data_IF_917204442832
#
_entry.id   IF_917204442832
#
_cell.length_a   1.000
_cell.length_b   1.000
_cell.length_c   1.000
_cell.angle_alpha   90.00
_cell.angle_beta   90.00
_cell.angle_gamma   90.00
#
_symmetry.space_group_name_H-M   'P 1'
#
loop_
_entity.id
_entity.type
_entity.pdbx_description
1 polymer ?
#
# COMPACT_ATOMS: atom_id res chain seq x y z
N UNK A 1 -17.94 -11.01 44.45
CA UNK A 1 -17.07 -11.89 43.50
C UNK A 1 -18.15 -11.03 42.09
N UNK A 2 -18.76 -11.70 41.23
CA UNK A 2 -19.36 -10.90 40.08
C UNK A 2 -19.24 -9.53 39.88
N UNK A 3 -19.55 -8.14 40.20
CA UNK A 3 -18.60 -7.05 40.56
C UNK A 3 -17.21 -6.80 40.13
N UNK A 4 -16.42 -7.56 40.97
CA UNK A 4 -15.28 -7.21 40.76
C UNK A 4 -14.88 -7.90 39.25
N UNK A 5 -15.06 -8.80 39.00
CA UNK A 5 -15.37 -9.44 37.80
C UNK A 5 -15.44 -8.88 36.48
N UNK A 6 -16.75 -8.42 36.55
CA UNK A 6 -17.22 -7.12 35.93
C UNK A 6 -16.26 -6.09 35.70
N UNK A 7 -15.77 -5.62 36.91
CA UNK A 7 -14.97 -4.56 36.88
C UNK A 7 -13.47 -4.90 35.65
N UNK A 8 -13.09 -6.11 36.19
CA UNK A 8 -11.66 -7.06 35.69
C UNK A 8 -11.95 -7.06 34.17
N UNK A 9 -13.26 -7.40 33.43
CA UNK A 9 -13.42 -7.37 32.28
C UNK A 9 -13.62 -6.08 31.52
N UNK A 10 -13.99 -5.30 32.10
CA UNK A 10 -14.48 -3.53 31.66
C UNK A 10 -12.81 -2.91 31.46
N UNK A 11 -11.98 -3.21 32.75
CA UNK A 11 -10.74 -3.08 32.33
C UNK A 11 -9.72 -3.67 30.91
N UNK A 12 -9.94 -4.79 31.22
CA UNK A 12 -9.07 -5.32 30.17
C UNK A 12 -9.81 -5.40 28.68
N UNK A 13 -11.00 -4.92 28.62
CA UNK A 13 -11.72 -4.29 27.48
C UNK A 13 -10.93 -2.99 26.79
N UNK A 14 -11.22 -1.95 27.81
CA UNK A 14 -10.73 -1.11 27.96
C UNK A 14 -8.91 -0.47 27.29
N UNK A 15 -8.26 -1.59 28.04
CA UNK A 15 -7.02 -1.75 27.60
C UNK A 15 -6.67 -2.51 26.21
N UNK A 16 -6.98 -3.04 25.91
CA UNK A 16 -7.17 -3.88 24.59
C UNK A 16 -7.47 -3.01 23.68
N UNK A 17 -8.54 -2.17 23.62
CA UNK A 17 -9.64 -1.05 22.77
C UNK A 17 -8.49 0.08 23.05
N UNK A 18 -7.33 0.45 23.54
CA UNK A 18 -6.22 1.39 24.05
C UNK A 18 -4.99 0.84 22.95
N UNK A 19 -4.67 -0.55 23.03
CA UNK A 19 -3.70 -0.57 22.02
C UNK A 19 -3.45 -0.82 20.64
N UNK A 20 -5.09 -0.48 20.41
CA UNK A 20 -5.41 -0.34 18.48
C UNK A 20 -4.60 0.96 18.19
N UNK A 21 -3.83 1.48 17.58
CA UNK A 21 -3.59 2.87 17.16
C UNK A 21 -4.20 3.14 16.10
N UNK A 22 -4.44 4.79 15.99
CA UNK A 22 -5.54 5.33 15.11
C UNK A 22 -4.73 5.03 13.88
N UNK A 23 -5.60 5.01 12.78
CA UNK A 23 -4.99 4.98 11.31
C UNK A 23 -4.89 5.65 10.92
N UNK A 24 -3.60 6.14 10.14
CA UNK A 24 -2.72 7.59 9.65
C UNK A 24 -2.56 7.54 8.27
N UNK A 25 -2.36 6.50 7.47
CA UNK A 25 -2.24 6.41 5.88
C UNK A 25 -0.73 5.50 5.97
N UNK A 26 0.10 5.81 6.80
CA UNK A 26 1.60 4.85 6.36
C UNK A 26 1.21 3.58 7.54
N UNK A 27 0.72 3.60 8.72
CA UNK A 27 0.30 2.47 9.79
C UNK A 27 -0.55 1.29 9.48
N UNK A 28 -1.54 0.85 8.20
CA UNK A 28 -2.37 -0.11 7.83
C UNK A 28 -1.63 -1.09 8.57
N UNK A 29 -0.35 -1.90 8.26
CA UNK A 29 -0.24 -3.11 8.22
C UNK A 29 0.11 -2.93 9.97
N UNK A 30 0.41 -2.75 10.91
CA UNK A 30 0.37 -2.68 12.21
C UNK A 30 -1.22 -2.09 12.86
N UNK A 31 -1.75 -1.11 12.30
CA UNK A 31 -3.04 -1.41 12.95
C UNK A 31 -3.73 -2.17 12.61
N UNK A 32 -3.63 -2.95 11.51
CA UNK A 32 -4.52 -4.10 11.08
C UNK A 32 -4.04 -5.29 12.22
N UNK A 33 -3.37 -5.50 12.31
CA UNK A 33 -2.17 -6.65 13.20
C UNK A 33 -3.36 -6.60 14.35
N UNK A 34 -2.97 -5.54 15.20
CA UNK A 34 -3.20 -4.70 16.04
C UNK A 34 -5.05 -4.89 16.30
N UNK A 35 -5.43 -4.49 15.53
CA UNK A 35 -7.43 -4.86 15.41
C UNK A 35 -7.40 -6.02 15.81
N UNK A 36 -6.58 -7.43 14.86
CA UNK A 36 -7.28 -8.66 14.99
C UNK A 36 -6.32 -9.58 16.16
N UNK A 37 -5.19 -8.56 16.77
CA UNK A 37 -4.74 -9.72 18.22
C UNK A 37 -5.90 -9.26 19.19
N UNK A 38 -6.28 -8.01 19.20
CA UNK A 38 -7.47 -7.55 20.19
C UNK A 38 -8.64 -8.25 20.07
N UNK A 39 -9.18 -8.70 18.90
CA UNK A 39 -10.28 -8.47 18.55
C UNK A 39 -9.93 -10.70 19.06
N UNK A 40 -9.56 -11.10 19.08
CA UNK A 40 -8.81 -12.83 19.09
C UNK A 40 -8.78 -12.58 20.84
N UNK A 41 -8.31 -11.75 21.57
CA UNK A 41 -7.95 -11.82 22.92
C UNK A 41 -9.34 -11.83 23.51
N UNK A 42 -10.24 -11.28 22.88
CA UNK A 42 -11.54 -10.86 23.22
C UNK A 42 -12.93 -11.89 22.99
N UNK A 43 -11.97 -12.91 22.21
CA UNK A 43 -12.99 -13.80 21.62
C UNK A 43 -14.14 -13.18 20.43
N UNK A 44 -13.84 -12.63 19.75
CA UNK A 44 -14.56 -11.55 18.95
C UNK A 44 -14.14 -11.94 17.58
N UNK A 45 -13.43 -12.60 17.11
CA UNK A 45 -12.77 -13.03 15.64
C UNK A 45 -13.50 -13.94 14.75
N UNK A 46 -14.17 -14.79 15.27
CA UNK A 46 -15.01 -15.44 14.68
C UNK A 46 -15.42 -14.81 13.68
N UNK A 47 -16.24 -13.91 13.32
CA UNK A 47 -17.14 -12.97 12.10
C UNK A 47 -15.73 -12.74 11.24
N UNK A 48 -14.53 -12.70 11.35
CA UNK A 48 -13.44 -12.55 10.51
C UNK A 48 -12.70 -14.01 9.96
N UNK A 49 -13.17 -15.16 10.80
CA UNK A 49 -12.62 -16.44 9.96
C UNK A 49 -13.43 -17.13 9.32
N UNK A 50 -14.95 -17.10 9.87
CA UNK A 50 -15.70 -17.81 9.22
C UNK A 50 -17.09 -17.28 8.28
N UNK A 51 -17.26 -17.37 6.86
CA UNK A 51 -18.82 -16.82 6.04
C UNK A 51 -19.29 -17.01 7.33
N UNK A 52 -20.59 -15.94 6.87
CA UNK A 52 -21.59 -15.89 7.13
C UNK A 52 -22.29 -16.99 7.21
N UNK A 53 -23.00 -17.58 8.25
CA UNK A 53 -23.57 -18.64 8.41
C UNK A 53 -24.76 -18.26 7.68
N UNK A 54 -25.50 -19.31 7.07
CA UNK A 54 -27.02 -19.11 6.46
C UNK A 54 -27.90 -18.34 7.51
N UNK A 55 -28.80 -17.64 7.12
CA UNK A 55 -30.14 -16.91 8.09
C UNK A 55 -30.93 -18.18 8.41
N UNK A 56 -30.79 -18.00 9.88
CA UNK A 56 -32.05 -19.02 10.55
C UNK A 56 -33.68 -19.09 10.50
N UNK A 57 -33.77 -20.28 10.03
CA UNK A 57 -35.39 -20.58 10.17
C UNK A 57 -36.16 -21.33 10.80
N UNK A 58 -37.37 -21.74 11.05
CA UNK A 58 -37.87 -22.06 11.71
C UNK A 58 -37.40 -23.82 12.07
N UNK A 59 -36.90 -24.12 10.88
CA UNK A 59 -36.05 -25.30 10.94
C UNK A 59 -34.90 -25.34 11.48
N UNK A 60 -34.14 -24.49 11.81
CA UNK A 60 -32.87 -24.74 12.70
C UNK A 60 -32.78 -25.53 13.73
N UNK A 61 -31.82 -26.16 13.81
CA UNK A 61 -31.50 -26.96 15.21
C UNK A 61 -31.10 -25.69 16.36
N UNK A 62 -31.01 -26.38 17.30
CA UNK A 62 -30.60 -25.14 18.91
C UNK A 62 -29.41 -25.32 18.37
N UNK A 63 -28.21 -25.82 18.02
CA UNK A 63 -26.88 -25.94 17.82
C UNK A 63 -26.13 -24.68 16.91
N UNK A 64 -27.06 -24.94 15.54
CA UNK A 64 -27.26 -23.83 14.42
C UNK A 64 -27.39 -21.90 15.05
N UNK A 65 -28.39 -22.15 15.76
CA UNK A 65 -28.77 -20.86 16.76
C UNK A 65 -27.71 -20.19 17.30
N UNK A 66 -27.51 -21.07 18.28
CA UNK A 66 -26.60 -20.70 19.17
C UNK A 66 -24.95 -19.67 18.54
N UNK A 67 -24.55 -20.62 17.21
CA UNK A 67 -23.52 -20.52 16.12
C UNK A 67 -23.85 -19.10 15.81
N UNK A 68 -25.11 -18.62 15.03
CA UNK A 68 -25.53 -17.27 14.19
C UNK A 68 -24.90 -16.83 15.56
N UNK A 69 -26.00 -16.78 16.19
CA UNK A 69 -25.88 -15.61 17.87
C UNK A 69 -24.50 -15.43 18.29
N UNK A 70 -23.85 -16.33 18.65
CA UNK A 70 -22.00 -15.91 18.32
C UNK A 70 -21.20 -14.99 17.46
N UNK A 71 -21.75 -15.89 16.04
CA UNK A 71 -21.25 -15.16 14.67
C UNK A 71 -21.94 -13.79 14.88
N UNK A 72 -22.78 -13.27 15.08
CA UNK A 72 -23.53 -12.19 15.01
C UNK A 72 -23.23 -11.06 15.92
N UNK A 73 -22.35 -11.38 16.95
CA UNK A 73 -22.30 -10.76 18.22
C UNK A 73 -21.10 -10.70 17.74
N UNK A 74 -20.03 -11.42 17.29
CA UNK A 74 -18.80 -11.43 17.15
C UNK A 74 -18.77 -10.35 15.58
N UNK A 75 -19.53 -10.21 14.84
CA UNK A 75 -19.15 -9.44 13.65
C UNK A 75 -19.85 -8.18 13.80
N UNK A 76 -20.71 -7.95 14.95
CA UNK A 76 -21.58 -6.50 15.37
C UNK A 76 -20.33 -5.65 16.02
N UNK A 77 -19.78 -6.76 17.23
CA UNK A 77 -18.58 -6.07 17.97
C UNK A 77 -17.16 -5.75 16.93
N UNK A 78 -16.50 -6.66 16.61
CA UNK A 78 -15.88 -6.54 15.44
C UNK A 78 -15.90 -4.72 14.46
N UNK A 79 -16.79 -5.07 13.65
CA UNK A 79 -17.09 -3.44 13.40
C UNK A 79 -17.53 -2.72 13.99
N UNK A 80 -17.10 -2.29 15.20
CA UNK A 80 -17.87 -1.27 16.11
C UNK A 80 -16.01 -0.77 16.11
N UNK A 81 -15.14 -1.65 16.60
CA UNK A 81 -13.85 -1.97 16.88
C UNK A 81 -13.17 -1.42 15.96
N UNK A 82 -13.42 -1.91 14.95
CA UNK A 82 -12.89 -1.77 13.41
C UNK A 82 -12.69 -0.15 13.42
N UNK A 83 -14.43 0.28 12.89
CA UNK A 83 -14.56 2.03 12.94
C UNK A 83 -14.44 3.04 13.87
N UNK A 84 -13.88 2.13 15.00
CA UNK A 84 -13.48 3.18 16.05
C UNK A 84 -12.04 3.90 15.44
N UNK A 85 -11.26 2.64 15.44
CA UNK A 85 -9.78 2.88 15.00
C UNK A 85 -9.46 3.87 13.80
N UNK A 86 -10.56 3.73 12.45
CA UNK A 86 -10.12 4.63 11.41
C UNK A 86 -11.00 5.97 11.50
N UNK A 87 -10.43 7.24 11.48
CA UNK A 87 -10.77 8.48 11.24
C UNK A 87 -11.94 8.40 9.90
N UNK A 88 -13.12 9.58 9.96
CA UNK A 88 -13.63 9.29 8.67
C UNK A 88 -13.67 9.77 7.55
N UNK A 89 -12.11 10.28 7.81
CA UNK A 89 -11.10 10.88 6.24
C UNK A 89 -10.85 9.62 5.79
N UNK A 90 -10.61 8.59 6.34
CA UNK A 90 -10.57 7.24 5.35
C UNK A 90 -11.85 6.66 5.60
N UNK A 91 -12.80 6.42 6.06
CA UNK A 91 -14.00 5.83 5.69
C UNK A 91 -14.24 5.77 5.01
N UNK A 92 -14.32 7.33 4.09
CA UNK A 92 -14.60 7.75 3.17
C UNK A 92 -16.26 7.09 2.81
N UNK A 93 -17.18 6.76 1.50
CA UNK A 93 -18.05 6.03 1.01
C UNK A 93 -17.65 4.17 1.50
N UNK A 94 -16.81 3.92 2.44
CA UNK A 94 -17.12 2.77 2.47
C UNK A 94 -18.25 2.30 3.39
N UNK A 95 -19.62 2.39 3.15
CA UNK A 95 -20.97 2.39 3.16
C UNK A 95 -21.41 2.12 4.63
N UNK A 96 -22.58 3.12 5.12
CA UNK A 96 -23.56 2.68 5.82
C UNK A 96 -24.07 1.13 5.65
N UNK A 97 -23.87 0.55 4.37
CA UNK A 97 -24.52 -0.83 4.57
C UNK A 97 -23.87 -2.08 4.11
N UNK A 98 -22.59 -2.13 4.75
CA UNK A 98 -21.39 -2.95 4.95
C UNK A 98 -21.69 -3.38 6.37
N UNK A 99 -22.28 -4.60 6.59
CA UNK A 99 -23.07 -5.30 7.43
C UNK A 99 -21.79 -6.36 8.02
N UNK A 100 -21.11 -6.55 7.47
CA UNK A 100 -20.11 -7.67 7.51
C UNK A 100 -18.75 -6.83 8.15
N UNK A 101 -18.28 -7.42 8.72
CA UNK A 101 -16.66 -7.62 9.28
C UNK A 101 -15.78 -7.65 8.15
N UNK A 102 -15.82 -9.10 7.97
CA UNK A 102 -14.61 -9.24 7.25
C UNK A 102 -14.76 -8.66 6.05
N UNK A 103 -16.01 -7.88 5.41
CA UNK A 103 -15.62 -7.36 4.05
C UNK A 103 -15.35 -5.73 4.24
N UNK A 104 -16.12 -5.30 5.35
CA UNK A 104 -15.29 -4.03 6.03
C UNK A 104 -14.08 -3.79 6.29
N UNK A 105 -13.58 -4.74 6.63
CA UNK A 105 -11.42 -5.03 6.80
C UNK A 105 -11.01 -4.81 5.36
N UNK A 106 -11.80 -5.71 4.33
CA UNK A 106 -11.24 -6.16 3.07
C UNK A 106 -11.33 -5.14 2.46
N UNK A 107 -12.07 -4.03 2.44
CA UNK A 107 -12.57 -3.13 1.27
C UNK A 107 -11.76 -1.72 2.25
N UNK A 108 -11.16 -1.77 3.63
CA UNK A 108 -10.64 -0.59 3.58
C UNK A 108 -8.96 -1.37 3.42
N UNK A 109 -8.71 -2.48 3.48
CA UNK A 109 -7.39 -2.99 3.08
C UNK A 109 -7.02 -3.09 1.84
N UNK A 110 -8.22 -2.71 0.50
CA UNK A 110 -7.83 -2.51 -0.68
C UNK A 110 -7.70 -1.07 -0.62
N UNK A 111 -7.72 -0.18 -0.12
CA UNK A 111 -7.76 1.53 0.51
C UNK A 111 -6.16 1.28 0.91
N UNK A 112 -5.95 0.35 1.37
CA UNK A 112 -4.43 0.58 1.84
C UNK A 112 -3.25 0.08 1.39
N UNK A 113 -3.38 -1.33 0.64
CA UNK A 113 -2.84 -2.03 -0.08
C UNK A 113 -1.98 -0.89 -0.77
N UNK A 114 -0.85 -1.34 -0.75
CA UNK A 114 0.05 -0.41 -0.91
C UNK A 114 -0.20 0.08 -2.49
N UNK A 115 -0.46 1.56 -2.30
CA UNK A 115 -0.79 1.88 -3.51
C UNK A 115 0.17 2.31 -4.76
N UNK A 116 -0.42 2.02 -5.41
CA UNK A 116 0.70 1.75 -6.94
C UNK A 116 0.80 3.04 -6.87
N UNK A 117 0.21 4.24 -6.42
CA UNK A 117 0.63 5.72 -6.71
C UNK A 117 1.78 6.09 -5.09
N UNK A 118 1.69 5.42 -4.29
CA UNK A 118 2.59 5.38 -3.26
C UNK A 118 4.26 5.10 -4.04
N UNK A 119 4.20 3.77 -4.73
CA UNK A 119 5.47 3.50 -5.54
C UNK A 119 5.47 3.82 -6.14
N UNK A 120 4.76 4.63 -7.43
CA UNK A 120 4.69 5.24 -8.24
C UNK A 120 5.73 6.95 -8.26
N UNK A 121 5.07 7.13 -7.22
CA UNK A 121 5.53 8.61 -6.86
C UNK A 121 6.87 8.31 -5.86
N UNK A 122 7.31 7.45 -5.50
CA UNK A 122 8.72 6.94 -4.98
C UNK A 122 9.60 6.48 -6.27
N UNK A 123 9.30 5.71 -7.13
CA UNK A 123 10.34 5.39 -8.50
C UNK A 123 10.32 6.51 -9.11
N UNK A 124 9.24 7.63 -9.65
CA UNK A 124 8.99 8.82 -9.92
C UNK A 124 10.32 9.74 -9.30
N UNK A 125 10.57 10.15 -8.40
CA UNK A 125 11.15 10.98 -7.41
C UNK A 125 12.56 10.29 -7.48
N UNK A 126 12.80 8.74 -7.45
CA UNK A 126 13.89 8.40 -7.40
C UNK A 126 13.93 8.73 -9.01
N UNK A 127 13.67 8.18 -9.76
CA UNK A 127 13.88 8.75 -11.33
C UNK A 127 14.54 10.10 -11.49
N UNK A 128 13.76 11.21 -11.25
CA UNK A 128 14.09 12.50 -11.39
C UNK A 128 15.02 13.11 -10.66
N UNK A 129 15.36 12.92 -9.29
CA UNK A 129 16.42 12.97 -8.78
C UNK A 129 17.76 12.31 -9.11
N UNK A 130 17.60 10.99 -9.42
CA UNK A 130 18.82 10.68 -9.86
C UNK A 130 19.79 11.31 -10.83
N UNK A 131 21.26 11.39 -10.57
CA UNK A 131 22.17 12.66 -11.11
C UNK A 131 23.64 11.30 -11.39
N UNK A 132 24.17 11.52 -12.62
CA UNK A 132 25.43 10.67 -13.18
C UNK A 132 26.39 11.74 -12.03
N UNK A 133 26.92 11.40 -11.12
CA UNK A 133 28.37 11.59 -10.52
C UNK A 133 29.56 11.80 -11.45
N UNK A 134 29.39 11.46 -12.88
CA UNK A 134 30.55 11.95 -14.02
C UNK A 134 31.80 10.81 -13.49
N UNK A 135 31.42 10.17 -12.11
CA UNK A 135 32.38 8.92 -12.06
C UNK A 135 31.89 7.97 -12.20
N UNK A 136 32.70 6.81 -13.04
CA UNK A 136 31.92 5.21 -12.89
C UNK A 136 31.28 4.66 -14.76
N UNK A 137 30.35 3.92 -14.41
CA UNK A 137 29.96 3.70 -15.91
C UNK A 137 28.49 3.54 -16.02
N UNK A 138 28.83 4.54 -17.03
CA UNK A 138 27.27 5.42 -17.97
C UNK A 138 26.43 4.50 -18.26
N UNK A 139 26.66 2.72 -18.35
CA UNK A 139 25.97 1.49 -18.66
C UNK A 139 25.14 1.85 -17.34
N UNK A 140 26.30 1.45 -15.98
CA UNK A 140 25.63 1.03 -14.71
C UNK A 140 24.31 2.21 -14.54
N UNK A 141 24.37 3.25 -14.63
CA UNK A 141 23.67 4.12 -14.32
C UNK A 141 22.27 4.05 -15.33
N UNK A 142 22.44 3.93 -16.65
CA UNK A 142 21.22 3.58 -17.55
C UNK A 142 21.04 2.59 -17.22
N UNK A 143 21.64 1.55 -16.67
CA UNK A 143 20.39 0.04 -16.22
C UNK A 143 19.80 0.08 -15.12
N UNK A 144 20.26 0.88 -13.96
CA UNK A 144 19.31 1.45 -12.99
C UNK A 144 18.27 2.06 -13.47
N UNK A 145 18.64 3.58 -14.15
CA UNK A 145 17.13 4.13 -14.55
C UNK A 145 16.46 3.07 -15.27
N UNK A 146 16.37 2.57 -16.19
CA UNK A 146 15.76 1.11 -16.68
C UNK A 146 15.31 0.52 -15.74
N UNK A 147 15.94 0.09 -14.72
CA UNK A 147 15.06 -0.53 -14.30
C UNK A 147 14.06 -0.37 -13.60
N UNK A 148 14.55 1.24 -12.51
CA UNK A 148 13.08 2.10 -12.18
C UNK A 148 12.14 2.20 -13.36
N UNK A 149 11.96 2.36 -14.06
CA UNK A 149 11.23 2.39 -15.61
C UNK A 149 10.19 0.88 -15.60
N UNK A 150 11.14 0.37 -15.44
CA UNK A 150 10.40 -1.50 -15.93
C UNK A 150 9.51 -1.85 -14.73
N UNK A 151 9.91 -1.24 -13.04
CA UNK A 151 8.89 -1.31 -11.71
C UNK A 151 7.93 -0.13 -12.70
N UNK A 152 8.13 1.00 -13.01
CA UNK A 152 6.98 1.94 -13.31
C UNK A 152 6.12 1.22 -14.38
N UNK A 153 6.41 0.49 -15.00
CA UNK A 153 5.74 -0.20 -16.11
C UNK A 153 4.87 -1.12 -15.85
N UNK A 154 5.26 -1.98 -14.57
CA UNK A 154 4.67 -2.96 -14.03
C UNK A 154 3.17 -2.21 -13.43
N UNK A 155 3.80 -1.17 -12.49
CA UNK A 155 2.62 -0.29 -12.11
C UNK A 155 2.04 0.35 -13.05
N UNK A 156 1.75 0.67 -14.11
CA UNK A 156 0.92 0.97 -15.82
C UNK A 156 1.09 2.48 -16.05
N UNK A 157 2.78 2.46 -15.44
CA UNK A 157 2.98 4.05 -15.71
C UNK A 157 4.03 3.81 -16.82
N UNK A 158 3.48 4.45 -18.54
CA UNK A 158 4.78 4.17 -19.29
C UNK A 158 5.74 5.30 -19.47
N UNK A 159 7.06 5.30 -18.92
CA UNK A 159 8.22 6.24 -19.66
C UNK A 159 8.47 5.94 -20.98
N UNK A 160 8.58 7.05 -21.64
CA UNK A 160 8.75 6.79 -23.46
C UNK A 160 10.46 6.84 -23.30
N UNK A 161 10.80 6.17 -24.19
CA UNK A 161 12.20 5.91 -24.41
C UNK A 161 13.12 7.40 -24.32
N UNK A 162 12.15 8.47 -25.14
CA UNK A 162 12.51 9.66 -25.47
C UNK A 162 12.87 10.25 -24.11
N UNK A 163 11.93 10.15 -23.53
CA UNK A 163 12.00 10.73 -21.95
C UNK A 163 13.40 10.23 -21.38
N UNK A 164 13.28 8.98 -21.39
CA UNK A 164 14.69 8.39 -20.52
C UNK A 164 16.09 8.80 -20.97
N UNK A 165 15.83 9.40 -22.77
CA UNK A 165 16.83 9.80 -23.04
C UNK A 165 17.36 11.17 -22.65
N UNK A 166 16.42 11.96 -22.77
CA UNK A 166 16.62 13.17 -22.06
C UNK A 166 16.64 13.39 -20.50
N UNK A 167 16.17 12.34 -19.46
CA UNK A 167 16.84 12.44 -18.07
C UNK A 167 18.19 11.99 -18.22
N UNK A 168 18.69 11.11 -18.64
CA UNK A 168 20.36 10.86 -18.67
C UNK A 168 21.11 12.16 -19.27
N UNK A 169 20.40 12.47 -20.55
CA UNK A 169 21.24 13.96 -21.10
C UNK A 169 21.35 14.97 -19.93
N UNK A 170 20.23 15.22 -19.07
CA UNK A 170 19.84 16.23 -18.20
C UNK A 170 20.79 15.97 -16.92
N UNK A 171 21.04 14.61 -16.48
CA UNK A 171 21.96 14.01 -15.63
C UNK A 171 23.66 14.23 -15.83
N UNK A 172 24.03 14.37 -16.95
CA UNK A 172 25.29 14.69 -17.10
C UNK A 172 25.98 16.06 -16.24
N UNK A 173 27.39 15.70 -15.93
CA UNK A 173 28.00 16.54 -15.48
C UNK A 173 28.39 17.81 -16.73
N UNK A 174 28.42 19.32 -16.16
CA UNK A 174 28.73 20.07 -17.10
C UNK A 174 30.18 19.88 -17.81
N UNK A 175 31.20 18.92 -17.08
CA UNK A 175 31.97 18.33 -17.96
C UNK A 175 31.34 17.62 -19.84
N UNK A 176 30.45 17.38 -19.90
CA UNK A 176 29.54 16.72 -20.76
C UNK A 176 28.63 17.60 -21.65
N UNK A 177 29.47 19.71 -21.49
CA UNK A 177 28.18 20.29 -22.45
C UNK A 177 28.43 19.99 -23.74
N UNK A 178 29.80 19.99 -23.82
CA UNK A 178 29.77 19.71 -25.30
C UNK A 178 29.14 18.59 -26.15
N UNK A 179 28.98 17.40 -25.59
CA UNK A 179 27.89 16.21 -26.16
C UNK A 179 26.51 16.99 -25.92
N UNK A 180 26.23 17.53 -24.99
CA UNK A 180 23.99 17.86 -25.04
C UNK A 180 24.43 18.86 -25.97
N UNK A 181 24.98 19.46 -25.96
CA UNK A 181 24.79 20.74 -27.51
C UNK A 181 25.02 19.92 -28.84
N UNK A 182 26.03 19.13 -29.04
CA UNK A 182 25.62 18.29 -30.01
C UNK A 182 24.49 17.28 -30.07
N UNK A 183 23.43 17.06 -28.94
CA UNK A 183 22.72 16.40 -29.11
C UNK A 183 21.36 17.52 -29.51
N UNK A 184 21.41 17.70 -28.72
CA UNK A 184 20.74 19.37 -29.53
C UNK A 184 20.39 20.13 -30.45
N UNK A 185 20.92 19.99 -31.40
CA UNK A 185 22.08 20.42 -32.55
C UNK A 185 21.05 19.74 -33.48
N UNK A 186 21.20 18.33 -33.62
CA UNK A 186 20.72 17.26 -34.02
C UNK A 186 19.20 16.98 -34.13
N UNK A 187 18.67 16.24 -35.46
CA UNK A 187 17.33 16.81 -35.36
C UNK A 187 16.26 15.27 -34.94
N UNK A 188 17.70 14.11 -35.14
CA UNK A 188 17.37 13.41 -34.91
C UNK A 188 17.23 12.70 -33.62
N UNK A 189 16.05 12.06 -33.02
CA UNK A 189 15.78 11.53 -31.57
C UNK A 189 16.76 9.94 -31.53
N UNK A 190 17.73 9.78 -30.68
CA UNK A 190 18.35 8.76 -30.20
C UNK A 190 17.57 7.64 -29.34
N UNK A 191 17.82 6.32 -29.45
CA UNK A 191 17.43 5.25 -28.64
C UNK A 191 18.83 5.30 -27.84
N UNK A 192 18.19 4.72 -26.25
CA UNK A 192 19.46 4.53 -25.09
C UNK A 192 20.90 3.76 -26.00
N UNK A 193 19.90 2.60 -26.93
CA UNK A 193 21.47 2.11 -27.82
C UNK A 193 22.27 3.42 -28.04
N UNK A 194 22.17 3.90 -29.11
CA UNK A 194 22.37 4.65 -30.12
C UNK A 194 22.99 5.72 -28.89
N UNK A 195 22.70 6.54 -28.04
CA UNK A 195 23.04 7.40 -26.86
C UNK A 195 24.13 6.52 -26.28
N UNK A 196 24.07 5.36 -25.92
CA UNK A 196 25.47 4.59 -25.23
C UNK A 196 26.53 4.21 -25.99
N UNK A 197 26.31 3.97 -27.57
CA UNK A 197 27.11 3.77 -28.60
C UNK A 197 27.80 5.18 -28.84
N UNK A 198 27.40 6.25 -29.08
CA UNK A 198 28.04 7.76 -29.35
C UNK A 198 28.14 8.38 -27.67
N UNK A 199 27.93 7.58 -26.39
CA UNK A 199 28.46 8.46 -25.60
C UNK A 199 29.90 7.45 -24.94
N UNK A 200 30.30 6.51 -25.78
CA UNK A 200 31.34 5.58 -25.67
C UNK A 200 32.80 5.78 -26.66
N UNK A 201 31.88 6.26 -27.97
CA UNK A 201 33.03 6.88 -28.68
C UNK A 201 33.69 8.78 -28.55
N UNK A 202 32.85 9.26 -28.09
CA UNK A 202 33.65 10.33 -27.27
C UNK A 202 34.35 10.44 -26.16
N UNK A 203 34.22 8.87 -25.38
CA UNK A 203 35.10 9.54 -24.13
C UNK A 203 36.27 8.25 -24.41
N UNK A 204 36.68 7.80 -25.17
CA UNK A 204 37.69 7.49 -26.17
C UNK A 204 39.07 8.58 -26.83
#
# INVERSE_FOLDING_TARGET
MAAMEAQANFSTISSNLNSIPILNGTNFKEWKENVQICLGCMDLDLALRDEQPPSLTDSSSSDEKKYYEKWDRSNRMSLMIIKRGIPETFRGAVSDEVTNAKDFLAEIEKRFAKSDKTEISMLLSSLTSKEYKGKGNIREYIMELSHIVSRLKVLKVEISEDILVHLVLNSLPGTFDSFNVSYNCQKEKWTLNEFHSVFKRKRG
#
